data_IF_269531745483
#
_entry.id   IF_269531745483
#
_cell.length_a   1.000
_cell.length_b   1.000
_cell.length_c   1.000
_cell.angle_alpha   90.00
_cell.angle_beta   90.00
_cell.angle_gamma   90.00
#
_symmetry.space_group_name_H-M   'P 1'
#
loop_
_entity.id
_entity.type
_entity.pdbx_description
1 polymer ?
#
# COMPACT_ATOMS: atom_id res chain seq x y z
N UNK A 1 23.20 5.88 -44.99
CA UNK A 1 22.96 7.59 -45.23
C UNK A 1 21.65 7.11 -44.14
N UNK A 2 20.68 8.25 -43.15
CA UNK A 2 19.07 7.92 -43.17
C UNK A 2 18.19 7.24 -44.09
N UNK A 3 17.59 6.53 -43.65
CA UNK A 3 16.39 6.05 -44.61
C UNK A 3 15.37 6.82 -43.91
N UNK A 4 14.75 7.64 -44.32
CA UNK A 4 13.53 8.24 -44.12
C UNK A 4 12.64 7.35 -44.40
N UNK A 5 12.09 6.88 -45.30
CA UNK A 5 11.19 6.07 -45.84
C UNK A 5 10.81 4.91 -44.85
N UNK A 6 12.11 4.32 -44.42
CA UNK A 6 11.71 3.10 -43.19
C UNK A 6 11.75 4.02 -42.02
N UNK A 7 12.36 5.31 -41.78
CA UNK A 7 12.14 5.80 -40.31
C UNK A 7 11.12 6.28 -40.10
N UNK A 8 9.64 6.78 -40.92
CA UNK A 8 8.44 7.20 -40.79
C UNK A 8 7.47 6.42 -41.36
N UNK A 9 7.51 5.59 -42.13
CA UNK A 9 7.07 4.32 -42.54
C UNK A 9 6.24 4.88 -44.08
N UNK A 10 7.15 5.72 -44.87
CA UNK A 10 6.81 6.33 -46.02
C UNK A 10 6.69 5.49 -47.37
N UNK A 11 5.88 5.17 -47.83
CA UNK A 11 6.19 4.18 -49.25
C UNK A 11 6.98 5.21 -50.45
N UNK A 12 8.02 4.56 -51.00
CA UNK A 12 8.98 5.38 -51.82
C UNK A 12 8.33 6.29 -52.84
N UNK A 13 6.85 5.50 -53.02
CA UNK A 13 6.07 6.22 -54.11
C UNK A 13 4.96 7.15 -53.60
N UNK A 14 4.97 7.68 -52.44
CA UNK A 14 4.09 8.52 -51.78
C UNK A 14 4.11 10.17 -52.77
N UNK A 15 3.00 10.71 -52.59
CA UNK A 15 2.96 11.93 -53.58
C UNK A 15 3.54 13.00 -52.07
N UNK A 16 3.60 14.18 -52.89
CA UNK A 16 4.48 15.34 -52.30
C UNK A 16 3.10 15.73 -50.92
N UNK A 17 2.16 15.55 -51.13
CA UNK A 17 1.35 15.93 -50.42
C UNK A 17 0.98 15.15 -49.13
N UNK A 18 0.83 13.81 -49.35
CA UNK A 18 1.08 12.56 -48.58
C UNK A 18 2.30 13.21 -47.67
N UNK A 19 3.40 13.13 -47.76
CA UNK A 19 4.45 13.84 -46.90
C UNK A 19 4.73 15.14 -46.46
N UNK A 20 3.95 15.92 -47.07
CA UNK A 20 3.90 17.21 -46.15
C UNK A 20 2.76 16.94 -44.95
N UNK A 21 1.56 16.42 -45.29
CA UNK A 21 0.48 16.06 -44.47
C UNK A 21 1.45 14.81 -43.18
N UNK A 22 2.22 14.36 -43.42
CA UNK A 22 2.95 13.03 -42.49
C UNK A 22 4.42 14.24 -41.62
N UNK A 23 4.83 15.05 -42.00
CA UNK A 23 5.91 16.07 -41.62
C UNK A 23 4.95 16.50 -40.76
N UNK A 24 4.05 17.23 -40.69
CA UNK A 24 3.37 18.00 -40.24
C UNK A 24 2.44 17.83 -39.15
N UNK A 25 2.23 16.73 -39.37
CA UNK A 25 1.46 15.72 -37.74
C UNK A 25 2.50 15.46 -36.60
N UNK A 26 3.68 14.90 -37.66
CA UNK A 26 4.77 14.39 -36.64
C UNK A 26 5.38 15.73 -36.03
N UNK A 27 5.68 16.66 -36.51
CA UNK A 27 6.17 17.81 -36.08
C UNK A 27 5.06 18.74 -35.28
N UNK A 28 3.88 18.33 -34.96
CA UNK A 28 2.83 18.48 -33.95
C UNK A 28 3.26 17.86 -32.65
N UNK A 29 3.33 16.44 -33.19
CA UNK A 29 3.57 15.50 -31.64
C UNK A 29 5.36 15.94 -30.99
N UNK A 30 6.17 16.05 -32.14
CA UNK A 30 7.50 16.44 -31.37
C UNK A 30 7.69 17.64 -30.80
N UNK A 31 6.89 18.43 -31.03
CA UNK A 31 6.57 19.92 -30.38
C UNK A 31 6.03 20.31 -29.10
N UNK A 32 5.47 19.29 -29.18
CA UNK A 32 4.47 19.13 -27.44
C UNK A 32 5.38 18.29 -26.67
N UNK A 33 6.46 17.46 -26.82
CA UNK A 33 7.35 16.73 -26.27
C UNK A 33 8.77 17.65 -25.44
N UNK A 34 9.34 18.95 -26.52
CA UNK A 34 10.09 20.16 -26.29
C UNK A 34 9.84 20.95 -24.49
N UNK A 35 8.75 20.80 -24.17
CA UNK A 35 8.18 21.13 -22.89
C UNK A 35 8.69 20.36 -21.84
N UNK A 36 9.00 18.95 -21.85
CA UNK A 36 8.88 18.44 -21.34
C UNK A 36 9.70 18.20 -20.02
N UNK A 37 9.06 17.32 -18.76
CA UNK A 37 9.97 17.94 -17.44
C UNK A 37 11.25 17.39 -17.44
N UNK A 38 11.74 16.06 -18.29
CA UNK A 38 12.64 15.46 -18.42
C UNK A 38 13.66 16.13 -19.69
N UNK A 39 14.98 16.02 -19.42
CA UNK A 39 15.90 16.48 -20.16
C UNK A 39 15.92 15.86 -21.27
N UNK A 40 16.48 14.16 -21.06
CA UNK A 40 16.59 13.52 -22.25
C UNK A 40 15.60 13.33 -23.10
N UNK A 41 14.02 13.71 -22.72
CA UNK A 41 13.01 13.94 -23.69
C UNK A 41 13.57 15.04 -24.70
N UNK A 42 13.59 15.96 -24.03
CA UNK A 42 13.53 17.21 -24.46
C UNK A 42 14.90 17.28 -25.89
N UNK A 43 15.86 16.65 -25.45
CA UNK A 43 16.91 16.47 -26.30
C UNK A 43 16.27 15.31 -27.18
N UNK A 44 15.57 14.38 -26.82
CA UNK A 44 15.25 13.27 -28.19
C UNK A 44 13.97 13.97 -29.05
N UNK A 45 13.30 14.93 -28.61
CA UNK A 45 12.33 15.77 -29.56
C UNK A 45 13.23 16.86 -30.55
N UNK A 46 13.69 17.64 -29.86
CA UNK A 46 14.50 18.87 -30.27
C UNK A 46 15.46 17.69 -31.76
N UNK A 47 16.17 16.20 -31.39
CA UNK A 47 16.62 15.82 -32.72
C UNK A 47 15.68 14.84 -33.36
N UNK A 48 14.67 14.85 -33.15
CA UNK A 48 13.70 14.36 -34.02
C UNK A 48 13.21 15.35 -35.01
N UNK A 49 13.13 16.60 -34.28
CA UNK A 49 12.42 18.08 -35.26
C UNK A 49 13.57 18.13 -36.19
N UNK A 50 15.03 18.01 -35.69
CA UNK A 50 15.83 18.13 -36.79
C UNK A 50 16.28 17.30 -38.31
N UNK A 51 15.91 16.00 -37.63
CA UNK A 51 15.56 14.92 -38.77
C UNK A 51 14.58 15.19 -40.07
N UNK A 52 13.40 15.95 -38.89
CA UNK A 52 12.32 15.99 -39.97
C UNK A 52 12.38 17.10 -41.04
N UNK A 53 13.31 18.05 -40.60
CA UNK A 53 13.10 19.06 -40.94
C UNK A 53 14.50 18.89 -42.54
N UNK A 54 15.06 17.77 -41.76
CA UNK A 54 15.63 17.44 -43.10
C UNK A 54 15.77 16.95 -43.99
N UNK A 55 14.38 15.83 -43.30
CA UNK A 55 14.05 15.10 -43.90
C UNK A 55 12.94 15.89 -45.31
N UNK A 56 12.25 16.66 -44.50
CA UNK A 56 11.07 18.03 -45.26
C UNK A 56 12.33 18.16 -46.44
N UNK A 57 13.25 18.87 -46.58
CA UNK A 57 13.56 19.36 -47.50
C UNK A 57 14.51 18.76 -48.09
N UNK A 58 14.85 17.49 -48.53
CA UNK A 58 15.17 16.68 -49.30
C UNK A 58 14.23 15.88 -49.85
N UNK A 59 12.97 15.23 -49.53
CA UNK A 59 11.89 14.55 -49.81
C UNK A 59 10.93 15.46 -50.35
N UNK A 60 10.60 16.69 -49.97
CA UNK A 60 9.47 17.43 -50.83
C UNK A 60 10.15 18.40 -52.26
N UNK A 61 11.27 17.85 -52.02
CA UNK A 61 12.20 18.61 -53.54
C UNK A 61 12.49 17.75 -54.29
N UNK A 62 11.68 17.54 -55.71
CA UNK A 62 11.73 16.63 -56.80
C UNK A 62 13.39 16.16 -57.05
N UNK A 63 14.13 17.22 -57.38
CA UNK A 63 15.06 16.71 -57.53
C UNK A 63 16.00 16.10 -56.59
N UNK A 64 15.79 16.55 -55.98
CA UNK A 64 16.74 16.04 -54.36
C UNK A 64 16.16 14.93 -53.77
N UNK A 65 15.11 14.52 -54.02
CA UNK A 65 14.35 13.35 -53.78
C UNK A 65 14.91 12.61 -55.00
N UNK A 66 15.13 12.66 -56.05
CA UNK A 66 15.62 11.52 -57.04
C UNK A 66 17.05 10.93 -56.42
N UNK A 67 17.95 12.17 -56.41
CA UNK A 67 19.64 11.94 -55.71
C UNK A 67 19.49 11.38 -54.66
N UNK A 68 18.56 11.35 -53.15
CA UNK A 68 18.39 10.55 -52.06
C UNK A 68 17.80 9.41 -52.64
N UNK A 69 17.03 9.09 -53.56
CA UNK A 69 16.91 7.40 -53.94
C UNK A 69 17.94 6.95 -54.55
N UNK A 70 18.38 7.77 -56.03
CA UNK A 70 19.72 6.63 -55.94
C UNK A 70 20.51 6.66 -55.66
N UNK A 71 20.82 7.58 -54.40
CA UNK A 71 22.00 6.93 -53.52
C UNK A 71 21.49 5.88 -52.49
N UNK A 72 20.20 5.81 -52.26
CA UNK A 72 19.75 5.14 -51.38
C UNK A 72 19.71 3.39 -51.94
N UNK A 73 19.35 3.41 -52.96
CA UNK A 73 19.64 2.41 -54.04
C UNK A 73 20.60 1.92 -54.44
N UNK A 74 22.32 2.82 -54.56
CA UNK A 74 23.46 2.20 -54.44
C UNK A 74 24.00 2.27 -53.24
N UNK A 75 23.73 2.43 -52.37
CA UNK A 75 24.03 1.71 -50.94
C UNK A 75 23.32 0.54 -50.58
N UNK A 76 22.16 0.04 -51.25
CA UNK A 76 21.17 -1.15 -51.06
C UNK A 76 22.31 -1.77 -52.14
N UNK A 77 22.25 -1.74 -53.23
CA UNK A 77 23.77 -2.61 -53.89
C UNK A 77 24.55 -2.72 -53.51
N UNK A 78 25.77 -1.71 -52.90
CA UNK A 78 26.67 -2.11 -51.59
C UNK A 78 26.70 -3.34 -50.66
N UNK A 79 25.22 -2.80 -50.37
CA UNK A 79 24.89 -4.01 -48.98
C UNK A 79 24.68 -5.71 -49.78
N UNK A 80 24.60 -5.66 -50.50
CA UNK A 80 23.62 -7.02 -51.79
C UNK A 80 24.93 -7.47 -51.81
N UNK A 81 26.12 -6.76 -52.53
CA UNK A 81 27.32 -6.98 -53.08
C UNK A 81 28.17 -8.24 -52.17
N UNK A 82 27.81 -7.79 -50.57
CA UNK A 82 28.65 -8.61 -49.42
C UNK A 82 27.77 -10.03 -48.52
N UNK A 83 26.67 -10.01 -49.43
CA UNK A 83 25.84 -10.91 -48.98
C UNK A 83 25.22 -11.94 -49.87
N UNK A 84 25.93 -11.80 -51.34
CA UNK A 84 24.96 -13.04 -51.65
C UNK A 84 25.99 -14.44 -51.52
N UNK A 85 24.84 -15.36 -50.95
CA UNK A 85 24.50 -16.39 -50.65
C UNK A 85 22.60 -16.42 -49.95
N UNK A 86 21.88 -16.64 -51.59
CA UNK A 86 20.79 -17.53 -51.22
C UNK A 86 19.16 -16.67 -51.15
N UNK A 87 18.68 -16.29 -52.09
CA UNK A 87 17.18 -16.57 -52.63
C UNK A 87 16.77 -15.16 -52.56
N UNK A 88 16.48 -14.60 -53.60
CA UNK A 88 15.27 -13.81 -53.78
C UNK A 88 14.16 -15.15 -54.86
N UNK A 89 12.89 -14.68 -53.87
CA UNK A 89 12.06 -14.09 -54.70
C UNK A 89 10.08 -14.31 -54.06
N UNK A 90 9.95 -13.17 -54.22
CA UNK A 90 8.48 -13.12 -54.17
C UNK A 90 7.63 -12.52 -53.14
N UNK A 91 6.94 -11.38 -53.36
CA UNK A 91 5.62 -10.73 -52.54
C UNK A 91 4.41 -11.91 -53.27
N UNK A 92 4.19 -12.63 -52.07
CA UNK A 92 3.18 -13.40 -51.41
C UNK A 92 3.23 -13.91 -50.29
N UNK A 93 2.27 -13.48 -49.03
CA UNK A 93 1.95 -14.22 -47.62
C UNK A 93 3.35 -15.40 -47.73
N UNK A 94 3.92 -15.06 -47.49
CA UNK A 94 5.67 -15.91 -47.40
C UNK A 94 4.98 -16.02 -45.58
N UNK A 95 5.02 -17.33 -45.04
CA UNK A 95 4.64 -17.45 -43.24
C UNK A 95 6.08 -17.77 -43.38
N UNK A 96 6.19 -16.67 -42.56
CA UNK A 96 7.55 -16.43 -41.27
C UNK A 96 7.75 -17.34 -40.57
N UNK A 97 8.32 -18.29 -40.90
CA UNK A 97 8.62 -19.27 -40.81
C UNK A 97 8.36 -19.15 -38.78
N UNK A 98 7.63 -20.25 -38.10
CA UNK A 98 7.11 -19.78 -37.02
C UNK A 98 8.64 -20.02 -36.07
N UNK A 99 9.91 -20.61 -36.26
CA UNK A 99 11.02 -20.47 -35.64
C UNK A 99 11.45 -18.78 -35.83
N UNK A 100 11.76 -17.99 -37.04
CA UNK A 100 11.71 -16.68 -37.14
C UNK A 100 11.00 -15.54 -36.38
N UNK A 101 9.76 -16.17 -36.31
CA UNK A 101 8.46 -15.23 -35.38
C UNK A 101 9.56 -15.49 -33.87
N UNK A 102 9.39 -16.36 -33.21
CA UNK A 102 10.42 -17.27 -31.93
C UNK A 102 11.54 -16.15 -31.67
N UNK A 103 12.10 -16.19 -32.57
CA UNK A 103 13.83 -15.67 -32.55
C UNK A 103 13.65 -14.09 -32.47
N UNK A 104 12.74 -13.44 -32.96
CA UNK A 104 11.97 -12.24 -32.77
C UNK A 104 11.32 -12.13 -31.41
N UNK A 105 10.20 -12.55 -31.30
CA UNK A 105 9.95 -12.90 -29.90
C UNK A 105 10.64 -12.40 -28.57
N UNK A 106 11.68 -13.73 -28.98
CA UNK A 106 12.65 -13.82 -27.63
C UNK A 106 13.43 -12.63 -27.38
N UNK A 107 14.37 -12.03 -28.96
CA UNK A 107 14.73 -11.06 -28.66
C UNK A 107 14.07 -9.78 -27.96
N UNK A 108 12.97 -9.49 -28.42
CA UNK A 108 11.77 -8.97 -27.54
C UNK A 108 12.13 -8.87 -26.47
N UNK A 109 11.59 -9.40 -25.83
CA UNK A 109 11.98 -9.74 -24.33
C UNK A 109 12.72 -9.99 -23.75
N UNK A 110 14.28 -10.06 -24.45
CA UNK A 110 15.30 -9.85 -24.00
C UNK A 110 15.61 -7.97 -23.91
N UNK A 111 15.12 -7.37 -25.13
CA UNK A 111 15.50 -5.78 -25.00
C UNK A 111 14.51 -5.75 -23.69
N UNK A 112 13.48 -6.15 -23.54
CA UNK A 112 12.78 -5.47 -22.49
C UNK A 112 13.51 -5.43 -20.92
N UNK A 113 14.22 -6.82 -20.82
CA UNK A 113 15.11 -6.89 -19.69
C UNK A 113 15.84 -6.32 -19.42
N UNK A 114 16.76 -6.03 -20.13
CA UNK A 114 17.57 -4.98 -20.79
C UNK A 114 17.34 -3.83 -20.44
N UNK A 115 16.14 -2.68 -20.32
CA UNK A 115 15.37 -1.84 -20.01
C UNK A 115 15.18 -0.95 -21.10
N UNK A 116 15.48 -1.28 -22.48
CA UNK A 116 15.34 -0.83 -23.97
C UNK A 116 13.82 -1.44 -24.50
N UNK A 117 12.94 -0.38 -23.72
CA UNK A 117 11.32 -0.75 -23.94
C UNK A 117 11.15 -0.11 -25.49
N UNK A 118 12.00 1.01 -25.35
CA UNK A 118 11.35 2.00 -27.23
C UNK A 118 11.61 0.22 -28.34
N UNK A 119 13.05 0.15 -28.26
CA UNK A 119 13.51 -0.78 -29.62
C UNK A 119 12.63 -2.19 -29.38
N UNK A 120 12.36 -2.50 -27.94
CA UNK A 120 11.16 -3.46 -27.95
C UNK A 120 9.52 -3.39 -28.44
N UNK A 121 9.73 -2.09 -28.42
CA UNK A 121 8.22 -1.31 -29.00
C UNK A 121 8.13 -1.51 -30.36
N UNK A 122 9.63 -1.22 -31.15
CA UNK A 122 9.40 -0.98 -32.38
C UNK A 122 9.93 -2.25 -33.14
N UNK A 123 9.99 -3.57 -32.58
CA UNK A 123 10.22 -4.84 -32.96
C UNK A 123 8.79 -5.44 -32.57
N UNK A 124 7.67 -5.34 -31.51
CA UNK A 124 6.82 -5.67 -31.36
C UNK A 124 5.49 -5.42 -32.59
N UNK A 125 5.66 -4.28 -32.66
CA UNK A 125 4.82 -3.06 -33.86
C UNK A 125 4.75 -3.63 -35.26
N UNK A 126 6.29 -4.13 -35.17
CA UNK A 126 6.53 -4.77 -36.83
C UNK A 126 6.16 -6.64 -36.66
N UNK A 127 6.25 -6.97 -35.92
CA UNK A 127 5.56 -8.15 -35.49
C UNK A 127 4.58 -8.10 -35.13
N UNK A 128 3.62 -7.43 -34.97
CA UNK A 128 2.19 -7.54 -34.89
C UNK A 128 1.17 -7.40 -36.22
N UNK A 129 2.17 -6.39 -36.94
CA UNK A 129 1.73 -6.56 -38.45
C UNK A 129 1.81 -7.51 -39.38
N UNK A 130 2.68 -8.19 -39.61
CA UNK A 130 3.06 -9.06 -39.93
C UNK A 130 2.24 -10.39 -39.69
N UNK A 131 2.33 -10.45 -38.20
CA UNK A 131 1.50 -11.91 -37.66
C UNK A 131 0.59 -11.42 -36.67
N UNK A 132 -0.58 -11.50 -37.31
CA UNK A 132 -1.87 -11.30 -36.17
C UNK A 132 -2.50 -12.03 -35.35
N UNK A 133 -1.93 -13.39 -35.44
CA UNK A 133 -2.86 -14.26 -34.92
C UNK A 133 -1.75 -14.82 -33.27
N UNK A 134 -0.55 -14.12 -33.39
CA UNK A 134 0.13 -14.93 -32.57
C UNK A 134 0.35 -14.35 -31.13
N UNK A 135 -0.09 -15.29 -29.95
CA UNK A 135 -0.56 -14.45 -28.69
C UNK A 135 0.99 -14.12 -27.96
N UNK A 136 1.38 -14.43 -28.11
CA UNK A 136 3.13 -13.75 -28.13
C UNK A 136 3.79 -12.42 -28.56
N UNK A 137 3.13 -12.41 -29.49
CA UNK A 137 3.63 -10.85 -30.01
C UNK A 137 3.09 -10.13 -29.14
N UNK A 138 1.26 -10.20 -29.48
CA UNK A 138 0.67 -9.49 -29.09
C UNK A 138 1.02 -8.96 -27.79
N UNK A 139 1.47 -10.04 -26.85
CA UNK A 139 1.92 -9.77 -25.29
C UNK A 139 3.19 -9.15 -25.13
N UNK A 140 3.88 -9.16 -26.29
CA UNK A 140 5.84 -8.69 -25.85
C UNK A 140 5.29 -6.78 -26.23
N UNK A 141 3.68 -6.61 -27.10
CA UNK A 141 3.65 -5.59 -27.59
C UNK A 141 3.35 -4.79 -26.08
N UNK A 142 2.27 -5.43 -25.70
CA UNK A 142 1.47 -4.98 -24.83
C UNK A 142 2.71 -4.65 -23.51
N UNK A 143 3.03 -5.52 -23.38
CA UNK A 143 4.91 -5.26 -22.67
C UNK A 143 5.25 -4.18 -22.49
N UNK A 144 5.49 -4.43 -23.89
CA UNK A 144 6.59 -3.14 -24.64
C UNK A 144 5.97 -1.29 -24.30
N UNK A 145 4.59 -1.88 -24.19
CA UNK A 145 3.86 -0.12 -24.31
C UNK A 145 3.99 -0.02 -22.31
N UNK A 146 3.56 -1.00 -21.72
CA UNK A 146 3.74 -1.07 -20.35
C UNK A 146 4.83 -0.37 -19.94
N UNK A 147 5.82 -0.90 -20.70
CA UNK A 147 7.22 -0.57 -19.86
C UNK A 147 7.92 1.00 -20.40
N UNK A 148 7.37 1.39 -21.63
CA UNK A 148 7.31 2.46 -22.01
C UNK A 148 6.52 3.45 -21.65
N UNK A 149 5.99 3.37 -20.60
CA UNK A 149 4.73 4.31 -19.75
C UNK A 149 3.46 4.63 -20.61
N UNK A 150 2.99 3.72 -21.51
CA UNK A 150 2.13 3.59 -22.16
C UNK A 150 0.97 2.95 -21.53
N UNK A 151 0.87 2.55 -20.34
CA UNK A 151 0.24 1.75 -19.66
C UNK A 151 -1.59 1.90 -20.21
N UNK A 152 -2.21 2.76 -21.00
CA UNK A 152 -3.68 2.22 -21.21
C UNK A 152 -3.65 1.95 -22.63
N UNK A 153 -2.46 2.47 -23.28
CA UNK A 153 -2.19 1.67 -24.30
C UNK A 153 -1.85 0.03 -24.49
N UNK A 154 -0.84 -0.23 -23.96
CA UNK A 154 -0.34 -1.84 -23.10
C UNK A 154 -2.20 -2.69 -23.00
N UNK A 155 -2.96 -2.16 -22.90
CA UNK A 155 -4.77 -2.86 -22.46
C UNK A 155 -4.73 -3.91 -23.25
N UNK A 156 -4.96 -2.81 -24.86
CA UNK A 156 -5.79 -3.71 -26.07
C UNK A 156 -4.67 -4.70 -26.48
N UNK A 157 -3.37 -4.66 -26.51
CA UNK A 157 -2.27 -5.56 -27.09
C UNK A 157 -2.58 -6.73 -26.32
N UNK A 158 -2.66 -6.38 -24.96
CA UNK A 158 -2.24 -8.06 -24.16
C UNK A 158 -3.80 -8.69 -23.66
N UNK A 159 -4.88 -7.45 -24.43
CA UNK A 159 -6.54 -8.28 -24.20
C UNK A 159 -6.97 -9.19 -25.47
N UNK A 160 -6.05 -8.87 -26.65
CA UNK A 160 -5.61 -10.31 -28.06
C UNK A 160 -4.83 -10.70 -27.75
N UNK A 161 -4.29 -11.04 -26.45
CA UNK A 161 -3.21 -12.12 -26.28
C UNK A 161 -4.08 -12.91 -25.58
N UNK A 162 -4.60 -12.42 -24.62
CA UNK A 162 -5.49 -13.12 -23.58
C UNK A 162 -7.38 -13.82 -24.42
N UNK A 163 -7.07 -13.39 -25.55
CA UNK A 163 -8.45 -13.61 -26.17
C UNK A 163 -7.92 -14.92 -27.34
N UNK A 164 -6.92 -14.83 -27.57
CA UNK A 164 -5.55 -15.67 -28.57
C UNK A 164 -5.52 -17.03 -27.71
N UNK A 165 -4.96 -16.64 -26.46
CA UNK A 165 -4.84 -17.52 -25.61
C UNK A 165 -4.94 -17.55 -23.67
N UNK A 166 -6.15 -18.23 -23.96
CA UNK A 166 -6.99 -17.59 -23.06
C UNK A 166 -6.70 -18.45 -21.23
N UNK A 167 -5.87 -19.63 -21.57
CA UNK A 167 -5.41 -20.66 -20.22
C UNK A 167 -3.97 -19.48 -19.87
N UNK A 168 -3.47 -18.81 -20.92
CA UNK A 168 -2.30 -18.52 -19.90
C UNK A 168 -2.18 -17.89 -18.75
N UNK A 169 -1.85 -17.89 -17.81
CA UNK A 169 -1.93 -17.35 -16.72
C UNK A 169 -0.78 -15.97 -16.62
N UNK A 170 -0.05 -16.21 -17.36
CA UNK A 170 1.10 -15.06 -17.34
C UNK A 170 0.53 -13.40 -18.05
N UNK A 171 -0.52 -13.81 -19.44
CA UNK A 171 -1.06 -12.81 -19.85
C UNK A 171 -2.12 -12.11 -18.72
N UNK A 172 -2.95 -12.90 -18.07
CA UNK A 172 -3.88 -12.69 -17.07
C UNK A 172 -2.88 -11.84 -16.38
N UNK A 173 -1.84 -12.00 -15.20
CA UNK A 173 -0.87 -11.93 -14.31
C UNK A 173 -0.33 -10.29 -14.99
N UNK A 174 0.19 -10.14 -16.00
CA UNK A 174 0.07 -8.92 -16.97
C UNK A 174 -0.36 -7.90 -16.82
N UNK A 175 -1.84 -8.48 -17.13
CA UNK A 175 -2.90 -7.32 -17.51
C UNK A 175 -3.44 -6.67 -15.77
N UNK A 176 -3.39 -7.57 -14.84
CA UNK A 176 -3.07 -7.32 -13.28
C UNK A 176 -2.13 -6.35 -12.86
N UNK A 177 -1.23 -6.25 -13.79
CA UNK A 177 -0.14 -5.34 -13.54
C UNK A 177 -0.24 -4.13 -14.18
N UNK A 178 -0.48 -4.00 -15.36
CA UNK A 178 -1.19 -2.70 -15.76
C UNK A 178 -2.52 -2.30 -15.48
N UNK A 179 -3.58 -3.21 -14.76
CA UNK A 179 -4.71 -2.13 -14.42
C UNK A 179 -4.17 -1.67 -12.94
N UNK A 180 -3.11 -2.00 -12.11
CA UNK A 180 -3.18 -2.03 -10.97
C UNK A 180 -1.90 -0.75 -10.90
N UNK A 181 -1.29 -0.17 -11.98
CA UNK A 181 -0.86 0.79 -12.39
C UNK A 181 -1.47 2.14 -12.88
N UNK A 182 -2.81 1.65 -13.46
CA UNK A 182 -3.74 2.54 -13.51
C UNK A 182 -4.89 3.34 -12.16
N UNK A 183 -4.60 2.01 -11.37
CA UNK A 183 -5.38 2.75 -10.24
C UNK A 183 -6.84 1.85 -10.24
N UNK A 184 -7.10 1.36 -11.53
CA UNK A 184 -8.15 -0.17 -11.45
C UNK A 184 -8.10 -1.61 -10.69
N UNK A 185 -8.12 -0.90 -9.57
CA UNK A 185 -8.07 -2.44 -8.21
C UNK A 185 -8.95 -3.27 -8.85
N UNK A 186 -10.01 -3.11 -8.62
CA UNK A 186 -10.94 -4.21 -9.20
C UNK A 186 -11.02 -4.95 -9.94
N UNK A 187 -10.56 -4.56 -11.16
CA UNK A 187 -9.95 -4.98 -12.19
C UNK A 187 -8.61 -5.94 -12.08
N UNK A 188 -8.06 -4.98 -11.48
CA UNK A 188 -6.48 -5.79 -11.23
C UNK A 188 -6.53 -7.17 -10.87
N UNK A 189 -7.77 -6.97 -9.37
CA UNK A 189 -7.98 -8.59 -8.71
C UNK A 189 -8.58 -9.28 -9.09
N UNK A 190 -8.90 -8.85 -10.11
CA UNK A 190 -9.97 -10.20 -10.64
C UNK A 190 -9.08 -10.71 -11.72
N UNK A 191 -7.94 -10.12 -12.32
CA UNK A 191 -6.91 -10.79 -13.42
C UNK A 191 -5.56 -11.20 -12.50
N UNK A 192 -5.33 -10.68 -11.60
CA UNK A 192 -4.34 -11.67 -10.86
C UNK A 192 -4.92 -12.92 -10.34
N UNK A 193 -6.65 -12.94 -9.73
CA UNK A 193 -7.27 -13.70 -9.36
C UNK A 193 -7.14 -15.17 -10.55
N UNK A 194 -7.20 -14.67 -11.44
CA UNK A 194 -6.85 -15.48 -12.79
C UNK A 194 -6.07 -15.89 -12.98
N UNK A 195 -5.22 -15.63 -12.86
CA UNK A 195 -3.36 -15.63 -13.31
C UNK A 195 -3.07 -17.55 -11.62
N UNK A 196 -3.44 -16.76 -10.76
CA UNK A 196 -3.77 -17.64 -9.46
C UNK A 196 -4.57 -18.73 -9.60
N UNK A 197 -5.55 -18.84 -10.88
CA UNK A 197 -6.79 -19.71 -10.52
C UNK A 197 -6.30 -20.72 -11.83
N UNK A 198 -5.56 -19.97 -12.95
CA UNK A 198 -4.59 -20.48 -14.16
C UNK A 198 -3.32 -21.22 -13.76
N UNK A 199 -2.54 -20.87 -12.95
CA UNK A 199 -1.78 -21.84 -11.92
C UNK A 199 -1.42 -21.59 -10.40
N UNK A 200 -2.04 -22.10 -10.10
CA UNK A 200 -2.38 -22.08 -8.31
C UNK A 200 -0.81 -22.50 -7.71
N UNK A 201 0.04 -22.83 -8.33
CA UNK A 201 1.45 -23.48 -7.71
C UNK A 201 2.36 -22.27 -7.79
N UNK A 202 2.09 -21.35 -8.84
CA UNK A 202 3.17 -20.26 -8.88
C UNK A 202 2.82 -19.14 -7.64
N UNK A 203 4.26 -19.42 -6.97
CA UNK A 203 4.61 -18.61 -6.09
C UNK A 203 4.53 -16.77 -6.30
N UNK A 204 4.59 -16.53 -7.25
CA UNK A 204 4.95 -15.27 -7.55
C UNK A 204 3.69 -14.40 -7.79
N UNK A 205 2.77 -15.36 -7.95
CA UNK A 205 1.38 -14.77 -8.63
C UNK A 205 0.58 -14.67 -7.03
N UNK A 206 0.67 -15.39 -6.23
CA UNK A 206 0.52 -15.52 -4.66
C UNK A 206 1.48 -14.18 -4.29
N UNK A 207 2.33 -14.28 -4.11
CA UNK A 207 3.52 -12.93 -4.00
C UNK A 207 2.20 -11.44 -4.27
N UNK A 208 2.51 -10.89 -5.71
CA UNK A 208 1.90 -10.00 -6.27
C UNK A 208 0.50 -9.85 -5.83
N UNK A 209 -0.51 -11.08 -5.61
CA UNK A 209 -1.66 -10.87 -4.94
C UNK A 209 -1.86 -10.42 -3.43
N UNK A 210 -0.80 -10.68 -3.13
CA UNK A 210 -0.81 -11.30 -1.41
C UNK A 210 -0.36 -9.54 -1.36
N UNK A 211 0.76 -8.58 -1.92
CA UNK A 211 1.32 -7.40 -1.90
C UNK A 211 -0.10 -6.56 -2.28
N UNK A 212 -0.53 -6.50 -3.39
CA UNK A 212 -2.14 -5.75 -3.95
C UNK A 212 -2.89 -5.55 -3.02
N UNK A 213 -3.02 -6.78 -1.89
CA UNK A 213 -3.98 -6.46 -0.73
C UNK A 213 -3.41 -6.12 0.28
N UNK A 214 -2.42 -5.95 0.44
CA UNK A 214 -1.74 -4.64 1.55
C UNK A 214 -1.94 -3.50 0.94
N UNK A 215 -0.97 -3.00 -0.33
CA UNK A 215 -1.09 -1.73 -0.83
C UNK A 215 -2.90 -1.41 -0.54
N UNK A 216 -3.55 -2.25 -0.65
CA UNK A 216 -5.38 -1.76 -1.31
C UNK A 216 -5.77 -1.65 0.48
N UNK A 217 -5.17 -1.97 1.38
CA UNK A 217 -5.47 -1.65 2.76
C UNK A 217 -6.69 -3.44 2.76
N UNK A 218 -6.11 -4.27 2.56
CA UNK A 218 -7.19 -5.29 2.85
C UNK A 218 -6.16 -6.49 2.68
N UNK A 219 -5.03 -5.93 3.71
CA UNK A 219 -3.98 -7.11 4.49
C UNK A 219 -4.74 -8.18 4.73
N UNK A 220 -5.49 -8.44 5.40
CA UNK A 220 -6.03 -9.90 6.01
C UNK A 220 -6.14 -10.91 4.90
N UNK A 221 -6.23 -10.31 3.94
CA UNK A 221 -6.61 -11.24 2.74
C UNK A 221 -5.41 -11.95 2.11
N UNK A 222 -4.51 -11.10 2.02
CA UNK A 222 -3.41 -10.82 1.40
C UNK A 222 -1.97 -11.76 2.34
N UNK A 223 -2.57 -12.04 3.73
CA UNK A 223 -1.69 -12.54 4.40
C UNK A 223 -1.26 -14.04 4.56
N UNK A 224 -2.65 -14.56 4.37
CA UNK A 224 -2.33 -16.50 4.00
C UNK A 224 -1.54 -16.39 2.81
N UNK A 225 -1.34 -15.79 1.99
CA UNK A 225 -0.36 -15.80 0.56
C UNK A 225 0.59 -15.37 0.77
N UNK A 226 1.06 -14.22 1.10
CA UNK A 226 2.35 -13.95 2.02
C UNK A 226 3.27 -14.62 2.39
N UNK A 227 2.31 -15.35 3.72
CA UNK A 227 2.44 -16.63 4.38
C UNK A 227 3.10 -17.75 3.67
N UNK A 228 2.63 -18.15 2.89
CA UNK A 228 3.09 -19.11 1.91
C UNK A 228 3.93 -19.31 1.44
N UNK A 229 4.48 -17.57 0.99
CA UNK A 229 5.26 -17.50 -0.50
C UNK A 229 6.85 -17.68 0.92
N UNK A 230 6.74 -16.89 1.81
CA UNK A 230 7.69 -16.94 2.84
C UNK A 230 8.03 -18.59 3.26
N UNK A 231 7.29 -19.21 3.95
CA UNK A 231 7.01 -20.95 3.45
C UNK A 231 7.99 -21.74 2.56
N UNK A 232 7.82 -21.22 1.58
CA UNK A 232 8.53 -22.07 0.36
C UNK A 232 10.10 -21.25 0.10
N UNK A 233 10.16 -19.88 0.27
CA UNK A 233 11.08 -19.03 -0.03
C UNK A 233 11.68 -18.78 1.82
N UNK A 234 12.40 -18.79 2.29
CA UNK A 234 12.19 -18.30 3.73
C UNK A 234 13.59 -16.68 3.95
N UNK A 235 14.20 -16.95 3.10
CA UNK A 235 14.81 -16.14 2.88
C UNK A 235 14.72 -15.22 1.62
N UNK A 236 13.76 -14.52 0.94
CA UNK A 236 13.15 -13.81 -0.02
C UNK A 236 12.94 -12.75 0.87
N UNK A 237 13.35 -11.58 0.68
CA UNK A 237 13.54 -10.29 1.61
C UNK A 237 12.39 -9.18 0.99
N UNK A 238 11.90 -9.60 0.06
CA UNK A 238 10.67 -9.24 -0.41
C UNK A 238 9.53 -9.73 0.14
N UNK A 239 9.20 -10.86 -0.20
CA UNK A 239 8.23 -11.85 0.83
C UNK A 239 8.03 -10.99 2.10
N UNK A 240 9.44 -11.00 2.92
CA UNK A 240 9.54 -10.90 4.16
C UNK A 240 9.62 -9.63 4.78
N UNK A 241 9.82 -8.20 4.02
CA UNK A 241 9.03 -7.44 4.00
C UNK A 241 8.05 -6.57 3.57
N UNK A 242 6.54 -7.09 2.88
CA UNK A 242 5.76 -7.15 2.48
C UNK A 242 4.53 -8.31 3.35
N UNK A 243 4.98 -9.17 4.21
CA UNK A 243 4.33 -9.95 5.08
C UNK A 243 4.68 -8.97 6.58
N UNK A 244 5.99 -8.20 6.49
CA UNK A 244 5.75 -7.35 7.91
C UNK A 244 4.53 -5.95 7.53
N UNK A 245 4.96 -5.60 6.44
CA UNK A 245 3.42 -4.52 6.40
C UNK A 245 2.58 -5.07 6.67
N UNK A 246 2.04 -6.12 5.85
CA UNK A 246 0.55 -6.85 5.79
C UNK A 246 0.17 -7.12 7.63
N UNK A 247 1.10 -7.64 8.29
CA UNK A 247 1.12 -7.52 9.84
C UNK A 247 1.12 -6.01 10.52
N UNK A 248 1.46 -5.09 10.28
CA UNK A 248 1.42 -3.47 10.67
C UNK A 248 0.27 -3.02 10.46
N UNK A 249 -0.10 -3.19 9.31
CA UNK A 249 -1.45 -2.66 8.87
C UNK A 249 -2.79 -3.45 9.64
N UNK A 250 -2.62 -4.63 9.85
CA UNK A 250 -4.06 -5.18 10.43
C UNK A 250 -3.45 -4.90 12.13
N UNK A 251 -2.37 -4.75 12.54
CA UNK A 251 -2.25 -4.46 14.18
C UNK A 251 -3.51 -3.51 14.38
N UNK A 252 -3.21 -2.34 13.82
CA UNK A 252 -4.11 -1.72 14.59
C UNK A 252 -5.34 -1.04 13.86
N UNK A 253 -5.92 -1.95 13.07
CA UNK A 253 -6.54 -1.61 12.18
C UNK A 253 -8.15 -2.25 12.32
N UNK A 254 -7.95 -2.80 14.13
CA UNK A 254 -9.64 -2.99 14.71
C UNK A 254 -9.92 -1.40 15.47
N UNK A 255 -8.95 -0.72 15.24
CA UNK A 255 -8.87 0.20 15.98
C UNK A 255 -9.98 1.50 16.38
N UNK A 256 -10.75 1.83 16.86
CA UNK A 256 -11.42 2.67 16.55
C UNK A 256 -10.57 4.48 16.25
N UNK A 257 -11.54 5.05 14.82
CA UNK A 257 -10.81 6.39 14.91
C UNK A 257 -11.71 7.36 15.67
N UNK A 258 -11.04 8.18 16.27
CA UNK A 258 -11.80 9.28 17.16
C UNK A 258 -11.05 10.78 16.04
N UNK A 259 -12.18 11.51 15.59
CA UNK A 259 -11.89 12.67 15.15
C UNK A 259 -11.07 13.89 15.53
N UNK A 260 -10.64 14.86 15.37
CA UNK A 260 -10.51 16.40 16.18
C UNK A 260 -11.79 16.73 16.86
N UNK A 261 -11.92 17.45 18.13
CA UNK A 261 -12.70 17.80 18.83
C UNK A 261 -13.82 16.92 19.52
N UNK A 262 -13.48 15.93 20.07
CA UNK A 262 -14.21 14.95 20.65
C UNK A 262 -13.96 15.58 21.98
N UNK A 263 -14.97 15.73 22.79
CA UNK A 263 -14.79 16.25 24.08
C UNK A 263 -14.06 15.40 25.44
N UNK A 264 -13.83 13.99 25.17
CA UNK A 264 -12.88 13.40 26.04
C UNK A 264 -11.65 12.60 25.87
N UNK A 265 -11.21 12.70 23.98
CA UNK A 265 -9.94 12.21 23.69
C UNK A 265 -9.49 12.97 22.47
N UNK A 266 -8.02 12.98 22.38
CA UNK A 266 -7.37 13.84 21.67
C UNK A 266 -7.89 12.93 19.58
N UNK A 267 -7.75 13.42 19.02
CA UNK A 267 -7.70 13.00 17.89
C UNK A 267 -7.12 11.81 17.63
N UNK A 268 -7.12 10.57 16.89
CA UNK A 268 -5.97 9.15 16.76
C UNK A 268 -7.01 7.93 17.13
N UNK A 269 -6.33 6.99 17.07
CA UNK A 269 -6.59 5.28 16.76
C UNK A 269 -6.52 4.81 18.44
N UNK A 270 -7.83 4.41 18.66
CA UNK A 270 -7.65 3.85 19.98
C UNK A 270 -8.30 2.53 20.40
N UNK A 271 -7.59 1.53 20.77
CA UNK A 271 -8.30 0.01 20.93
C UNK A 271 -9.14 0.01 22.10
N UNK A 272 -10.44 -0.24 22.06
CA UNK A 272 -11.93 -0.15 22.95
C UNK A 272 -11.78 -1.45 23.65
N UNK A 273 -11.31 -2.71 23.07
CA UNK A 273 -11.18 -3.77 23.51
C UNK A 273 -10.02 -4.72 24.46
N UNK A 274 -10.35 -5.33 24.66
CA UNK A 274 -8.85 -6.07 25.30
C UNK A 274 -8.35 -7.25 23.91
N UNK A 275 -9.32 -7.99 23.28
CA UNK A 275 -9.19 -8.69 22.13
C UNK A 275 -8.36 -7.22 21.42
N UNK A 276 -8.68 -6.34 20.80
CA UNK A 276 -8.13 -5.30 20.15
C UNK A 276 -6.89 -5.23 20.30
N UNK A 277 -6.15 -5.28 21.49
CA UNK A 277 -5.02 -4.82 22.13
C UNK A 277 -4.08 -6.09 22.34
N UNK A 278 -5.02 -7.28 22.26
CA UNK A 278 -3.80 -8.59 22.00
C UNK A 278 -3.33 -9.13 21.08
N UNK A 279 -4.25 -8.97 19.79
CA UNK A 279 -4.32 -9.35 18.51
C UNK A 279 -2.72 -8.22 18.15
N UNK A 280 -3.27 -6.89 18.10
CA UNK A 280 -2.00 -5.93 18.05
C UNK A 280 -0.83 -6.42 18.45
N UNK A 281 -0.21 -6.44 19.58
CA UNK A 281 0.65 -7.34 20.16
C UNK A 281 1.22 -8.41 19.35
N UNK A 282 0.29 -9.26 19.19
CA UNK A 282 0.55 -10.91 18.19
C UNK A 282 1.17 -10.47 17.12
N UNK A 283 0.40 -9.13 16.73
CA UNK A 283 0.58 -9.15 14.94
C UNK A 283 2.67 -8.05 14.85
N UNK A 284 2.26 -6.95 16.00
CA UNK A 284 3.45 -6.30 16.15
C UNK A 284 4.95 -6.88 16.49
N UNK A 285 4.90 -8.26 17.39
CA UNK A 285 5.50 -9.38 17.13
C UNK A 285 5.78 -10.27 16.39
N UNK A 286 4.84 -10.59 15.32
CA UNK A 286 5.04 -11.20 14.28
C UNK A 286 5.52 -10.85 13.25
N UNK A 287 5.66 -9.79 13.18
CA UNK A 287 6.16 -8.64 12.20
C UNK A 287 7.49 -8.18 12.71
N UNK A 288 7.94 -7.78 14.03
CA UNK A 288 9.55 -7.87 14.27
C UNK A 288 10.26 -9.20 14.41
N UNK A 289 9.42 -10.18 14.86
CA UNK A 289 10.32 -11.88 14.16
C UNK A 289 10.69 -12.00 12.34
N UNK A 290 10.66 -10.97 12.06
CA UNK A 290 10.87 -11.21 10.48
C UNK A 290 11.95 -10.70 10.53
N UNK A 291 13.18 -10.79 9.62
CA UNK A 291 14.47 -10.49 9.46
C UNK A 291 14.51 -9.79 8.00
N UNK A 292 13.73 -8.60 7.91
CA UNK A 292 13.72 -7.94 6.77
C UNK A 292 14.51 -6.41 7.10
N UNK A 293 15.39 -6.20 6.41
CA UNK A 293 16.26 -4.71 5.71
C UNK A 293 15.47 -3.81 5.19
N UNK A 294 14.77 -2.95 6.36
CA UNK A 294 13.89 -1.85 5.89
C UNK A 294 13.91 -0.93 6.65
N UNK A 295 14.39 -0.10 6.64
CA UNK A 295 14.47 1.23 7.87
C UNK A 295 13.83 1.86 8.34
N UNK A 296 13.01 2.14 7.19
CA UNK A 296 11.68 3.13 7.40
C UNK A 296 10.72 2.03 8.75
N UNK A 297 10.48 0.76 7.87
CA UNK A 297 9.50 0.26 8.04
C UNK A 297 9.75 -0.51 9.67
N UNK A 298 11.25 -0.45 10.00
CA UNK A 298 11.49 -0.63 11.52
C UNK A 298 11.06 0.31 12.28
N UNK A 299 11.42 1.73 11.83
CA UNK A 299 11.00 2.59 12.61
C UNK A 299 8.99 2.87 13.09
N UNK A 300 8.56 2.34 11.94
CA UNK A 300 7.33 2.51 12.08
C UNK A 300 6.52 1.28 12.96
N UNK A 301 7.12 0.46 12.56
CA UNK A 301 7.19 -0.95 13.53
C UNK A 301 7.52 -0.40 15.16
N UNK A 302 8.59 0.18 15.28
CA UNK A 302 8.74 0.77 16.82
C UNK A 302 7.82 1.27 17.61
N UNK A 303 7.69 2.71 16.22
CA UNK A 303 6.43 3.32 16.35
C UNK A 303 5.75 3.15 17.19
N UNK A 304 4.57 2.15 16.80
CA UNK A 304 3.52 1.25 16.89
C UNK A 304 3.61 0.33 18.17
N UNK A 305 4.67 0.08 18.32
CA UNK A 305 5.08 -1.18 19.58
C UNK A 305 5.05 -0.03 20.54
N UNK A 306 5.62 1.03 20.34
CA UNK A 306 5.73 1.59 21.85
C UNK A 306 4.19 2.45 22.08
N UNK A 307 3.58 2.92 20.87
CA UNK A 307 2.03 3.42 21.55
C UNK A 307 1.68 1.94 22.03
N UNK A 308 1.49 0.43 21.29
CA UNK A 308 0.40 -0.27 22.13
C UNK A 308 1.25 -0.28 23.69
N UNK A 309 1.93 -0.40 23.89
CA UNK A 309 2.81 -0.28 25.06
C UNK A 309 2.29 0.96 26.21
N UNK A 310 2.34 2.02 25.23
CA UNK A 310 1.83 3.24 26.32
C UNK A 310 0.03 2.86 26.69
N UNK A 311 0.11 2.17 25.11
CA UNK A 311 -1.68 2.11 26.06
C UNK A 311 -2.27 0.78 26.43
N UNK A 312 -1.07 0.19 26.74
CA UNK A 312 -1.25 -1.46 27.24
C UNK A 312 -1.49 -0.91 29.34
N UNK A 313 -0.69 0.28 29.37
CA UNK A 313 -0.41 0.54 30.76
C UNK A 313 -1.98 0.58 31.92
N UNK A 314 -1.99 0.67 33.11
CA UNK A 314 -3.30 0.96 33.62
C UNK A 314 -3.02 2.62 33.83
N UNK A 315 -4.30 3.13 34.25
CA UNK A 315 -4.67 4.28 35.05
C UNK A 315 -5.37 4.20 35.73
N UNK A 316 -4.90 5.06 36.85
CA UNK A 316 -5.47 5.31 38.13
C UNK A 316 -6.82 6.11 37.98
N UNK A 317 -7.95 5.31 38.04
CA UNK A 317 -9.40 6.41 37.94
C UNK A 317 -9.98 6.84 39.30
N UNK A 318 -9.86 6.55 39.98
CA UNK A 318 -9.83 6.27 41.56
C UNK A 318 -9.97 7.67 42.00
N UNK A 319 -10.70 8.03 43.11
CA UNK A 319 -10.29 9.36 43.82
C UNK A 319 -9.07 9.81 44.57
N UNK A 320 -7.83 10.28 44.54
CA UNK A 320 -7.57 10.72 45.69
C UNK A 320 -7.55 11.23 47.00
N UNK A 321 -8.52 11.74 46.51
CA UNK A 321 -9.35 12.19 48.17
C UNK A 321 -9.95 11.63 49.26
N UNK A 322 -10.50 10.32 48.17
CA UNK A 322 -11.18 9.40 49.04
C UNK A 322 -10.05 8.48 49.91
N UNK A 323 -8.64 8.14 49.02
CA UNK A 323 -7.01 7.71 49.61
C UNK A 323 -7.10 8.65 50.71
N UNK A 324 -6.60 9.49 50.19
CA UNK A 324 -5.84 10.55 51.71
C UNK A 324 -6.83 10.86 53.08
N UNK A 325 -8.36 10.92 52.71
CA UNK A 325 -9.44 10.87 53.50
C UNK A 325 -9.43 9.76 54.21
N UNK A 326 -9.40 8.33 53.97
CA UNK A 326 -9.43 7.08 54.24
C UNK A 326 -8.15 7.06 55.50
N UNK A 327 -6.96 7.37 54.91
CA UNK A 327 -5.72 7.43 55.32
C UNK A 327 -5.88 8.63 56.76
N UNK A 328 -6.15 9.73 56.54
CA UNK A 328 -6.70 10.55 57.61
C UNK A 328 -7.69 10.01 59.23
N UNK A 329 -8.32 9.05 58.40
CA UNK A 329 -9.27 8.62 59.08
C UNK A 329 -8.70 7.39 60.30
N UNK A 330 -7.92 6.63 59.44
CA UNK A 330 -7.36 5.77 60.18
C UNK A 330 -6.42 6.41 61.18
N UNK A 331 -5.65 7.02 60.92
CA UNK A 331 -4.80 7.68 61.96
C UNK A 331 -6.13 8.27 62.96
N UNK A 332 -7.12 9.35 62.81
CA UNK A 332 -7.64 9.82 63.80
C UNK A 332 -8.53 8.16 65.08
N UNK A 333 -8.94 7.52 64.07
CA UNK A 333 -9.66 6.50 64.88
C UNK A 333 -8.57 5.77 65.69
N UNK A 334 -6.61 5.08 64.90
CA UNK A 334 -5.76 4.89 65.99
C UNK A 334 -5.71 5.63 66.85
N UNK A 335 -5.91 6.98 67.11
CA UNK A 335 -5.93 7.70 68.08
C UNK A 335 -6.55 8.39 69.41
N UNK A 336 -7.77 7.44 68.85
CA UNK A 336 -9.09 7.63 69.45
C UNK A 336 -8.99 6.09 70.56
N UNK A 337 -9.06 5.30 69.70
CA UNK A 337 -9.30 4.18 70.22
C UNK A 337 -8.02 2.81 69.94
N UNK A 338 -7.23 2.49 70.10
CA UNK A 338 -5.60 1.76 69.24
C UNK A 338 -6.41 0.60 69.62
N UNK A 339 -6.43 -0.32 68.37
CA UNK A 339 -6.40 -1.71 68.34
C UNK A 339 -6.11 -2.25 67.52
N UNK A 340 -5.92 -3.56 67.53
CA UNK A 340 -5.28 -4.51 66.46
C UNK A 340 -5.72 -4.87 65.70
N UNK A 341 -7.34 -5.11 65.26
CA UNK A 341 -8.57 -4.96 64.27
C UNK A 341 -8.18 -3.68 63.21
N UNK A 342 -7.65 -2.43 63.87
CA UNK A 342 -7.49 -1.16 62.84
C UNK A 342 -5.76 -1.36 61.87
N UNK A 343 -5.24 -2.34 62.25
CA UNK A 343 -4.20 -2.65 61.61
C UNK A 343 -4.26 -3.27 60.23
N UNK A 344 -5.67 -4.23 60.25
CA UNK A 344 -6.19 -4.73 59.04
C UNK A 344 -6.85 -3.95 58.23
N UNK A 345 -7.15 -2.34 58.58
CA UNK A 345 -7.84 -1.31 57.98
C UNK A 345 -7.08 -1.01 57.14
N UNK A 346 -5.36 -0.58 57.55
CA UNK A 346 -4.16 -0.09 57.39
C UNK A 346 -3.84 -0.29 55.79
N UNK A 347 -4.39 -1.41 54.97
CA UNK A 347 -3.95 -1.80 53.66
C UNK A 347 -4.94 -1.54 53.20
N UNK A 348 -6.57 -1.16 53.41
CA UNK A 348 -7.40 -0.88 52.40
C UNK A 348 -7.14 0.49 51.62
N UNK A 349 -6.66 1.64 51.73
CA UNK A 349 -6.40 2.26 50.83
C UNK A 349 -5.62 1.87 49.94
N UNK A 350 -4.32 1.38 50.24
CA UNK A 350 -3.88 0.42 49.48
C UNK A 350 -4.37 -0.60 47.95
N UNK A 351 -4.98 -1.31 48.84
CA UNK A 351 -5.98 -2.17 47.91
C UNK A 351 -7.01 -1.49 47.05
N UNK A 352 -7.51 0.02 47.26
CA UNK A 352 -8.81 0.65 46.98
C UNK A 352 -7.58 1.36 45.53
N UNK A 353 -6.51 1.95 45.79
CA UNK A 353 -5.88 2.40 44.43
C UNK A 353 -5.56 0.92 43.55
N UNK A 354 -5.54 -0.20 44.15
CA UNK A 354 -5.05 -1.57 43.34
C UNK A 354 -6.63 -1.82 42.85
N UNK A 355 -7.62 -1.25 43.17
CA UNK A 355 -8.33 -1.85 42.73
C UNK A 355 -9.33 -1.14 41.99
N UNK A 356 -8.86 -0.24 41.87
CA UNK A 356 -9.19 1.39 40.68
C UNK A 356 -8.25 1.80 39.66
N UNK A 357 -6.88 0.65 40.14
CA UNK A 357 -6.25 0.92 38.66
C UNK A 357 -7.16 0.09 37.40
N UNK A 358 -7.65 0.88 36.22
CA UNK A 358 -8.29 0.52 35.25
C UNK A 358 -7.28 0.44 34.19
N UNK A 359 -7.14 -0.84 33.06
CA UNK A 359 -6.97 -0.85 31.95
C UNK A 359 -7.79 0.67 30.93
N UNK A 360 -5.72 1.04 30.46
CA UNK A 360 -6.72 2.21 29.50
C UNK A 360 -7.15 1.58 27.92
N UNK A 361 -7.70 0.88 27.61
CA UNK A 361 -8.93 0.45 26.41
C UNK A 361 -10.11 0.63 27.14
N UNK A 362 -10.27 0.41 28.23
CA UNK A 362 -11.72 0.64 29.44
C UNK A 362 -12.18 2.20 29.60
N UNK A 363 -10.70 2.77 29.41
CA UNK A 363 -11.09 4.42 29.33
C UNK A 363 -11.23 5.18 28.25
N UNK A 364 -10.90 4.56 26.98
CA UNK A 364 -11.39 4.78 25.76
C UNK A 364 -12.54 4.48 25.59
N UNK A 365 -12.91 3.08 25.74
CA UNK A 365 -14.07 2.83 25.15
C UNK A 365 -15.07 3.69 25.96
N UNK A 366 -15.32 4.09 27.11
CA UNK A 366 -16.11 5.04 28.03
C UNK A 366 -16.01 6.40 27.24
N UNK A 367 -14.72 6.91 27.35
CA UNK A 367 -14.60 7.96 26.33
C UNK A 367 -15.09 8.27 24.99
N UNK A 368 -15.62 7.39 24.78
CA UNK A 368 -16.36 6.97 22.67
C UNK A 368 -17.65 7.04 23.26
N UNK A 369 -17.78 6.75 24.14
CA UNK A 369 -19.73 6.30 24.88
C UNK A 369 -19.99 8.03 25.39
N UNK A 370 -19.08 9.06 25.67
CA UNK A 370 -19.26 10.08 25.96
C UNK A 370 -19.31 10.53 27.90
N UNK A 371 -18.62 8.85 28.37
CA UNK A 371 -18.89 8.87 29.65
C UNK A 371 -17.28 9.07 30.42
N UNK A 372 -17.48 9.88 31.44
CA UNK A 372 -15.70 9.87 32.24
C UNK A 372 -15.75 8.71 33.08
N UNK A 373 -14.09 8.54 32.76
CA UNK A 373 -13.76 7.13 33.21
C UNK A 373 -13.55 7.81 34.65
N UNK A 374 -13.52 8.74 35.23
CA UNK A 374 -13.04 8.98 36.82
C UNK A 374 -14.09 9.17 37.37
N UNK A 375 -14.07 7.70 38.75
CA UNK A 375 -15.05 7.67 39.53
C UNK A 375 -15.23 9.51 40.67
N UNK A 376 -16.59 9.04 40.57
CA UNK A 376 -17.25 10.98 40.42
C UNK A 376 -17.05 11.45 41.26
N UNK A 377 -16.16 11.63 42.97
CA UNK A 377 -16.16 12.51 43.61
C UNK A 377 -15.58 13.77 43.21
N UNK A 378 -14.49 13.54 42.71
CA UNK A 378 -13.73 14.39 41.94
C UNK A 378 -15.16 15.59 41.24
N UNK A 379 -15.89 14.78 40.11
CA UNK A 379 -16.74 15.09 38.93
C UNK A 379 -18.02 15.85 39.75
N UNK A 380 -18.27 14.90 41.06
CA UNK A 380 -19.43 15.47 42.26
C UNK A 380 -19.03 16.33 43.04
N UNK A 381 -17.48 16.68 43.45
CA UNK A 381 -17.50 18.03 43.92
C UNK A 381 -16.98 19.29 42.97
N UNK A 382 -16.73 19.02 42.11
CA UNK A 382 -16.91 20.17 40.55
C UNK A 382 -18.27 20.14 40.74
N UNK A 383 -19.28 19.64 40.19
CA UNK A 383 -20.55 19.47 40.16
C UNK A 383 -21.45 20.53 41.36
N UNK A 384 -20.96 19.98 42.58
CA UNK A 384 -21.11 20.58 43.70
C UNK A 384 -20.91 21.98 44.84
N UNK A 385 -19.70 22.04 43.74
CA UNK A 385 -18.92 23.51 43.67
C UNK A 385 -19.66 24.67 42.52
N UNK A 386 -19.74 23.77 41.35
CA UNK A 386 -20.46 24.77 40.21
C UNK A 386 -21.94 25.13 40.99
N UNK A 387 -23.02 24.05 41.28
CA UNK A 387 -24.20 24.16 42.02
C UNK A 387 -24.32 25.01 43.12
N UNK A 388 -23.32 24.89 43.97
CA UNK A 388 -23.69 25.83 45.51
C UNK A 388 -22.69 26.35 46.13
N UNK A 389 -21.82 27.06 45.00
CA UNK A 389 -20.80 27.93 45.35
C UNK A 389 -20.21 27.80 46.87
N UNK A 390 -19.82 28.98 47.75
CA UNK A 390 -19.17 28.79 48.50
C UNK A 390 -19.61 27.62 49.63
N UNK A 391 -21.10 27.33 49.36
CA UNK A 391 -21.85 26.35 50.40
C UNK A 391 -21.48 25.02 50.38
N UNK A 392 -20.79 24.43 49.58
CA UNK A 392 -20.27 23.18 48.95
C UNK A 392 -19.14 22.40 50.40
N UNK A 393 -18.67 24.05 50.91
CA UNK A 393 -17.71 23.66 51.93
C UNK A 393 -18.54 23.31 53.15
N UNK A 394 -19.89 23.40 53.52
CA UNK A 394 -20.24 23.05 54.62
C UNK A 394 -20.77 21.60 54.52
N UNK A 395 -21.48 21.21 53.48
CA UNK A 395 -21.35 20.02 53.28
C UNK A 395 -20.62 18.95 52.65
N UNK A 396 -19.51 19.63 52.23
CA UNK A 396 -18.20 18.83 52.58
C UNK A 396 -17.88 18.06 53.81
N UNK A 397 -17.95 19.25 54.97
CA UNK A 397 -17.56 19.05 56.11
C UNK A 397 -18.58 17.51 56.81
N UNK A 398 -20.13 17.88 56.32
CA UNK A 398 -20.76 17.18 57.27
C UNK A 398 -20.32 15.55 56.09
N UNK A 399 -20.34 15.59 55.15
CA UNK A 399 -20.21 14.53 54.19
C UNK A 399 -18.83 13.20 54.58
N UNK A 400 -17.99 14.63 55.11
CA UNK A 400 -16.77 13.81 55.53
C UNK A 400 -17.21 13.06 57.15
N UNK A 401 -17.67 13.97 58.14
CA UNK A 401 -18.15 13.14 59.09
C UNK A 401 -19.24 12.07 59.04
N UNK A 402 -19.85 11.60 57.87
CA UNK A 402 -20.66 10.51 57.71
C UNK A 402 -19.78 9.47 57.17
N UNK A 403 -18.41 9.78 56.11
CA UNK A 403 -18.23 8.98 55.64
C UNK A 403 -16.65 8.61 56.64
N UNK A 404 -16.32 9.28 57.77
CA UNK A 404 -15.22 8.89 58.32
C UNK A 404 -15.77 8.26 59.55
N UNK A 405 -17.29 7.92 59.64
CA UNK A 405 -17.58 6.72 60.34
C UNK A 405 -18.11 5.96 59.99
N UNK A 406 -18.50 5.12 58.50
CA UNK A 406 -18.78 4.32 58.22
C UNK A 406 -17.54 3.96 56.71
N UNK A 407 -16.39 4.40 56.52
CA UNK A 407 -15.43 4.98 55.97
C UNK A 407 -15.25 3.46 55.01
N UNK A 408 -14.62 2.75 56.53
CA UNK A 408 -14.15 1.28 56.37
C UNK A 408 -15.08 0.40 55.56
N UNK A 409 -16.61 0.50 55.67
CA UNK A 409 -17.44 -0.39 55.38
C UNK A 409 -17.66 0.00 53.98
N UNK A 410 -17.70 1.17 53.54
CA UNK A 410 -17.93 1.41 52.34
C UNK A 410 -16.81 1.37 51.48
N UNK A 411 -15.64 1.40 51.79
CA UNK A 411 -14.54 1.52 51.33
C UNK A 411 -14.27 0.22 50.47
N UNK A 412 -14.31 -1.03 51.89
CA UNK A 412 -14.38 -2.92 51.46
C UNK A 412 -15.78 -2.56 50.29
N UNK A 413 -16.78 -2.62 50.27
CA UNK A 413 -17.43 -2.52 49.53
C UNK A 413 -17.25 -2.03 47.78
N UNK A 414 -16.43 -0.67 48.11
CA UNK A 414 -15.67 -0.25 46.67
C UNK A 414 -14.74 -0.85 45.93
N UNK A 415 -13.74 -1.50 47.46
CA UNK A 415 -12.71 -2.37 46.41
C UNK A 415 -13.40 -3.24 45.73
N UNK A 416 -14.46 -4.17 46.51
CA UNK A 416 -14.86 -5.40 46.15
C UNK A 416 -15.60 -5.18 44.42
N UNK A 417 -16.44 -4.01 44.38
CA UNK A 417 -17.14 -3.96 43.47
C UNK A 417 -16.18 -3.15 42.37
N UNK A 418 -14.93 -2.48 42.33
CA UNK A 418 -14.45 -1.77 41.69
C UNK A 418 -13.44 -3.35 41.01
N UNK A 419 -13.35 -3.97 42.40
CA UNK A 419 -12.31 -5.51 41.87
C UNK A 419 -13.15 -6.24 40.92
N UNK A 420 -14.26 -6.40 41.06
CA UNK A 420 -15.28 -6.94 40.55
C UNK A 420 -15.20 -6.76 39.01
N UNK A 421 -15.58 -5.48 38.65
CA UNK A 421 -15.98 -4.55 37.48
C UNK A 421 -14.57 -4.67 36.77
N UNK A 422 -13.50 -4.43 37.09
CA UNK A 422 -11.94 -4.33 36.50
C UNK A 422 -11.43 -6.03 36.75
N UNK A 423 -11.50 -6.59 37.14
CA UNK A 423 -10.48 -7.85 37.14
C UNK A 423 -11.78 -9.26 36.64
N UNK A 424 -12.57 -9.22 37.71
CA UNK A 424 -13.79 -10.30 37.46
C UNK A 424 -14.41 -10.32 36.35
N UNK A 425 -15.27 -9.50 35.25
CA UNK A 425 -16.18 -9.32 34.65
C UNK A 425 -15.23 -9.50 33.13
N UNK A 426 -13.93 -9.50 33.01
CA UNK A 426 -12.76 -9.60 32.36
C UNK A 426 -12.70 -11.18 31.80
N UNK A 427 -13.18 -11.75 32.43
CA UNK A 427 -12.58 -13.38 32.64
C UNK A 427 -13.83 -14.00 32.07
N UNK A 428 -14.85 -13.47 32.08
CA UNK A 428 -16.59 -14.22 31.96
C UNK A 428 -16.80 -14.16 30.67
N UNK A 429 -15.86 -13.67 29.08
CA UNK A 429 -15.48 -13.73 27.49
C UNK A 429 -14.77 -14.15 27.41
N UNK A 430 -14.58 -15.57 28.16
CA UNK A 430 -13.41 -16.66 27.67
C UNK A 430 -13.59 -17.75 26.86
#
# INVERSE_FOLDING_TARGET
>A
MQNYYEMFGISPSASTEEIKKLVLHQLRIWNQRTNAPQIERRQEAERMIRVLEEMETILLDEQKRTEYDQRLQMERVETISIDDTDEEEESAGIPVSDREVAEKIGEGWLLLKQGKAADALLLALRLTDRVTDHPEAWALLGRARFQSGEAEEAIQPLVKACDLHPKNAAYAFSLGEIFESLNRNDRAEEQYKLALTLSPENTQYKYRLGSFYVKTNRAREGLRLLEHCLSEEPNNPDYQKELAKGYLEIACSSWTVISPGHPYLPAGRYPTDKIDMTMAEVYVSRANAIPFDDQELREKLNLVRADIEKKKGRKFTGSWTAVIISILSLITIEWINPSWLNFLFMFLPGLYIISALTPQYRIYQKGIQGESSYTDFAYLFRRLKDRFGDTAYLLMILFYLVYSTISQLVLSIVIIYNFYRNYLVGNSKK
#
